data_IF_341391956243
#
_entry.id   IF_341391956243
#
_cell.length_a   1.000
_cell.length_b   1.000
_cell.length_c   1.000
_cell.angle_alpha   90.00
_cell.angle_beta   90.00
_cell.angle_gamma   90.00
#
_symmetry.space_group_name_H-M   'P 1'
#
loop_
_entity.id
_entity.type
_entity.pdbx_description
1 polymer ?
#
# COMPACT_ATOMS: atom_id res chain seq x y z
N UNK A 1 27.72 46.90 24.49
CA UNK A 1 27.60 45.11 24.72
C UNK A 1 26.48 45.04 24.07
N UNK A 2 26.37 44.70 22.69
CA UNK A 2 24.80 44.64 22.07
C UNK A 2 25.36 43.08 21.38
N UNK A 3 24.29 41.64 22.03
CA UNK A 3 24.62 40.15 21.66
C UNK A 3 23.33 40.50 20.45
N UNK A 4 24.18 39.56 19.10
CA UNK A 4 23.52 40.06 17.94
C UNK A 4 23.40 37.87 17.63
N UNK A 5 22.56 37.56 17.86
CA UNK A 5 21.90 36.03 17.56
C UNK A 5 22.30 35.64 16.25
N UNK A 6 22.95 34.71 16.22
CA UNK A 6 23.01 33.46 14.81
C UNK A 6 21.84 32.89 14.17
N UNK A 7 21.35 33.39 13.50
CA UNK A 7 19.81 32.93 13.63
C UNK A 7 20.57 31.68 12.18
N UNK A 8 20.28 30.50 12.96
CA UNK A 8 20.60 29.01 11.84
C UNK A 8 19.40 29.02 10.91
N UNK A 9 19.47 29.46 9.52
CA UNK A 9 18.50 28.77 8.34
C UNK A 9 18.87 27.37 7.79
N UNK A 10 18.01 26.55 8.57
CA UNK A 10 18.01 25.14 8.25
C UNK A 10 17.36 24.81 6.94
N UNK A 11 17.99 25.01 5.53
CA UNK A 11 17.28 24.66 4.31
C UNK A 11 17.41 23.32 4.08
N UNK A 12 15.91 22.90 4.20
CA UNK A 12 15.08 21.61 3.87
C UNK A 12 15.04 21.50 2.31
N UNK A 13 16.51 20.74 1.53
CA UNK A 13 15.69 20.57 0.28
C UNK A 13 15.21 19.54 0.30
N UNK A 14 13.75 19.55 -0.14
CA UNK A 14 12.40 18.27 -0.26
C UNK A 14 13.38 18.23 -1.99
N UNK A 15 14.01 17.14 -2.04
CA UNK A 15 14.18 16.77 -3.31
C UNK A 15 13.20 16.22 -3.75
N UNK A 16 12.80 16.36 -5.07
CA UNK A 16 11.15 15.55 -5.68
C UNK A 16 11.80 14.45 -6.08
N UNK A 17 11.03 13.30 -5.31
CA UNK A 17 11.61 11.45 -6.37
C UNK A 17 10.49 11.82 -7.48
N UNK A 18 10.67 11.85 -8.61
CA UNK A 18 9.69 11.66 -9.87
C UNK A 18 9.16 9.98 -9.80
N UNK A 19 8.20 10.38 -8.72
CA UNK A 19 6.72 8.93 -9.03
C UNK A 19 6.63 8.66 -10.16
N UNK A 20 7.60 7.88 -11.07
CA UNK A 20 6.78 7.17 -12.01
C UNK A 20 5.94 6.40 -11.45
N UNK A 21 4.69 6.21 -12.04
CA UNK A 21 3.04 6.02 -12.19
C UNK A 21 3.32 4.18 -12.58
N UNK A 22 3.39 3.52 -11.65
CA UNK A 22 3.49 2.11 -12.10
C UNK A 22 2.19 1.91 -13.23
N UNK A 23 2.55 1.23 -14.03
CA UNK A 23 1.39 0.90 -15.37
C UNK A 23 0.48 -0.15 -14.89
N UNK A 24 -0.59 -0.09 -14.47
CA UNK A 24 -1.54 -0.83 -13.80
C UNK A 24 -1.95 -1.76 -15.04
N UNK A 25 -1.53 -2.46 -16.05
CA UNK A 25 -1.99 -3.04 -16.77
C UNK A 25 -3.03 -4.44 -15.92
N UNK A 26 -4.41 -4.74 -16.26
CA UNK A 26 -4.80 -5.42 -15.27
C UNK A 26 -4.84 -5.79 -14.07
N UNK A 27 -4.78 -4.85 -12.97
CA UNK A 27 -4.88 -4.76 -11.92
C UNK A 27 -3.53 -5.53 -11.27
N UNK A 28 -2.62 -6.03 -11.87
CA UNK A 28 -1.53 -7.02 -11.27
C UNK A 28 -0.28 -5.54 -10.52
N UNK A 29 0.24 -5.50 -9.75
CA UNK A 29 1.52 -5.34 -8.47
C UNK A 29 2.73 -5.54 -10.20
N UNK A 30 3.71 -4.98 -10.40
CA UNK A 30 4.80 -5.06 -10.49
C UNK A 30 5.72 -4.12 -10.04
N UNK A 31 6.71 -4.70 -9.53
CA UNK A 31 7.82 -3.81 -9.30
C UNK A 31 9.22 -3.71 -10.06
N UNK A 32 9.31 -2.27 -10.39
CA UNK A 32 10.40 -1.66 -10.79
C UNK A 32 11.85 -2.85 -10.38
N UNK A 33 12.27 -3.18 -11.66
CA UNK A 33 13.73 -3.56 -11.68
C UNK A 33 14.49 -3.12 -10.47
N UNK A 34 14.90 -4.28 -9.50
CA UNK A 34 15.56 -3.84 -8.62
C UNK A 34 15.17 -3.14 -7.34
N UNK A 35 13.28 -3.11 -7.44
CA UNK A 35 12.55 -3.09 -6.35
C UNK A 35 12.07 -3.65 -6.10
N UNK A 36 11.77 -3.46 -4.59
CA UNK A 36 11.09 -4.74 -3.54
C UNK A 36 9.62 -3.99 -3.58
N UNK A 37 9.24 -3.00 -3.97
CA UNK A 37 7.64 -2.23 -3.66
C UNK A 37 7.16 -1.63 -4.60
N UNK A 38 5.78 -1.57 -4.76
CA UNK A 38 5.28 -0.57 -5.75
C UNK A 38 4.25 0.27 -4.73
N UNK A 39 3.94 1.71 -5.61
CA UNK A 39 3.10 2.69 -4.48
C UNK A 39 1.85 2.63 -5.66
N UNK A 40 0.46 2.84 -5.53
CA UNK A 40 -0.25 2.93 -6.61
C UNK A 40 -1.52 3.97 -5.90
N UNK A 41 -1.78 5.01 -6.58
CA UNK A 41 -2.59 6.00 -6.29
C UNK A 41 -3.92 6.04 -6.95
N UNK A 42 -5.03 5.98 -6.18
CA UNK A 42 -6.45 5.29 -6.94
C UNK A 42 -7.80 5.59 -6.27
N UNK A 43 -8.99 5.89 -6.61
CA UNK A 43 -10.37 5.74 -5.90
C UNK A 43 -10.85 4.46 -6.15
N UNK A 44 -11.61 4.47 -5.08
CA UNK A 44 -12.70 3.73 -5.03
C UNK A 44 -14.10 4.15 -4.67
N UNK A 45 -15.02 3.88 -5.64
CA UNK A 45 -16.70 4.42 -5.23
C UNK A 45 -17.20 3.76 -3.90
N UNK A 46 -18.20 3.90 -3.33
CA UNK A 46 -19.16 3.31 -2.58
C UNK A 46 -19.38 2.39 -2.99
N UNK A 47 -18.91 0.89 -2.31
CA UNK A 47 -19.86 -0.42 -2.72
C UNK A 47 -19.07 -1.28 -3.55
N UNK A 48 -17.82 -0.59 -4.59
CA UNK A 48 -17.55 -1.08 -5.32
C UNK A 48 -16.31 -1.44 -4.62
N UNK A 49 -14.96 -2.15 -5.27
CA UNK A 49 -14.21 -2.84 -5.13
C UNK A 49 -12.81 -2.44 -5.99
N UNK A 50 -11.82 -1.97 -5.33
CA UNK A 50 -10.42 -1.93 -6.58
C UNK A 50 -9.73 -3.66 -5.93
N UNK A 51 -9.21 -4.81 -7.09
CA UNK A 51 -8.91 -6.06 -6.73
C UNK A 51 -7.62 -5.90 -7.59
N UNK A 52 -6.21 -5.92 -6.61
CA UNK A 52 -4.81 -6.25 -7.18
C UNK A 52 -4.39 -7.46 -6.77
N UNK A 53 -3.69 -8.00 -7.81
CA UNK A 53 -2.58 -9.37 -7.48
C UNK A 53 -1.24 -8.74 -7.42
N UNK A 54 -0.71 -9.84 -6.34
CA UNK A 54 0.85 -9.16 -6.40
C UNK A 54 1.17 -10.83 -5.94
N UNK A 55 2.24 -11.03 -7.18
CA UNK A 55 2.87 -12.18 -6.84
C UNK A 55 3.98 -12.25 -6.13
N UNK A 56 4.05 -13.45 -5.08
CA UNK A 56 5.26 -13.61 -4.12
C UNK A 56 5.33 -15.25 -3.80
N UNK A 57 6.72 -15.27 -3.18
CA UNK A 57 7.15 -16.55 -2.62
C UNK A 57 6.89 -17.09 -1.16
N UNK A 58 6.62 -17.91 -0.88
CA UNK A 58 6.32 -18.74 0.46
C UNK A 58 7.61 -17.82 1.39
N UNK A 59 6.98 -17.70 2.79
CA UNK A 59 8.14 -17.26 3.65
C UNK A 59 8.76 -15.69 3.19
N UNK A 60 8.12 -15.26 2.01
CA UNK A 60 9.04 -13.93 2.04
C UNK A 60 7.97 -13.02 2.79
N UNK A 61 8.41 -11.96 3.27
CA UNK A 61 7.86 -11.00 4.07
C UNK A 61 7.16 -9.74 3.49
N UNK A 62 5.83 -9.56 3.63
CA UNK A 62 4.86 -9.12 2.89
C UNK A 62 4.15 -7.40 3.65
N UNK A 63 4.67 -6.37 3.29
CA UNK A 63 3.91 -5.18 4.42
C UNK A 63 3.35 -4.54 3.03
N UNK A 64 1.78 -4.23 3.80
CA UNK A 64 0.76 -3.63 3.21
C UNK A 64 0.25 -2.35 3.78
N UNK A 65 0.12 -1.45 3.38
CA UNK A 65 -0.31 -0.24 3.81
C UNK A 65 -1.22 0.87 2.80
N UNK A 66 -2.10 1.31 3.65
CA UNK A 66 -3.28 2.49 2.98
C UNK A 66 -3.43 3.37 3.34
N UNK A 67 -3.04 4.74 2.85
CA UNK A 67 -3.27 5.93 3.21
C UNK A 67 -4.33 7.05 2.48
N UNK A 68 -5.46 7.04 3.21
CA UNK A 68 -6.48 7.71 2.87
C UNK A 68 -6.85 9.30 3.53
N UNK A 69 -7.01 10.31 2.56
CA UNK A 69 -7.26 11.74 3.42
C UNK A 69 -8.63 11.95 4.37
N UNK A 70 -9.40 10.77 4.10
CA UNK A 70 -10.68 10.47 4.56
C UNK A 70 -10.44 9.78 6.26
N UNK A 71 -9.21 9.19 6.23
CA UNK A 71 -9.32 7.82 6.98
C UNK A 71 -9.99 6.83 6.90
N UNK A 72 -11.06 6.56 5.16
CA UNK A 72 -11.72 5.92 5.01
C UNK A 72 -11.37 4.62 3.90
N UNK A 73 -10.31 4.55 3.60
CA UNK A 73 -10.14 3.62 2.51
C UNK A 73 -8.75 1.99 3.65
N UNK A 74 -9.81 1.11 3.62
CA UNK A 74 -9.02 -0.15 4.00
C UNK A 74 -9.25 -1.12 3.03
N UNK A 75 -8.24 -2.30 3.26
CA UNK A 75 -7.94 -3.66 2.49
C UNK A 75 -8.43 -4.70 2.97
N UNK A 76 -8.51 -5.88 2.27
CA UNK A 76 -8.49 -7.49 2.68
C UNK A 76 -7.29 -8.28 1.71
N UNK A 77 -6.92 -8.95 2.47
CA UNK A 77 -6.10 -10.07 1.53
C UNK A 77 -6.20 -11.31 1.64
N UNK A 78 -6.78 -11.93 0.76
CA UNK A 78 -6.91 -13.30 -0.06
C UNK A 78 -5.67 -13.69 -0.60
N UNK A 79 -4.98 -15.18 0.00
CA UNK A 79 -3.99 -15.67 -0.28
C UNK A 79 -4.67 -16.67 -1.74
N UNK A 80 -4.62 -16.58 -2.81
CA UNK A 80 -4.63 -17.45 -4.03
C UNK A 80 -5.17 -18.70 -3.90
N UNK A 81 -3.64 -19.30 -3.37
CA UNK A 81 -3.46 -20.77 -3.21
C UNK A 81 -4.33 -21.90 -2.67
N UNK A 82 -4.78 -20.96 -1.13
CA UNK A 82 -5.42 -21.21 -0.23
C UNK A 82 -7.19 -21.11 -0.27
N UNK A 83 -7.32 -19.48 -0.71
CA UNK A 83 -8.66 -19.15 -0.80
C UNK A 83 -8.81 -18.44 0.83
N UNK A 84 -7.80 -18.44 1.31
CA UNK A 84 -7.89 -17.95 2.77
C UNK A 84 -7.58 -16.54 3.10
N UNK A 85 -8.55 -15.53 3.91
CA UNK A 85 -8.00 -14.43 4.13
C UNK A 85 -6.60 -14.70 4.63
N UNK A 86 -5.55 -13.81 4.87
CA UNK A 86 -4.57 -13.77 5.58
C UNK A 86 -4.98 -13.25 7.37
N UNK A 87 -4.31 -13.33 7.83
CA UNK A 87 -4.81 -13.14 9.65
C UNK A 87 -4.68 -11.64 9.52
N UNK A 88 -5.24 -10.89 10.39
CA UNK A 88 -6.02 -9.64 10.28
C UNK A 88 -5.78 -8.64 9.18
N UNK A 89 -6.23 -9.00 8.49
CA UNK A 89 -6.58 -8.64 6.94
C UNK A 89 -7.81 -9.45 6.14
N UNK A 90 -8.56 -9.59 7.03
CA UNK A 90 -10.03 -10.10 6.82
C UNK A 90 -11.33 -8.82 6.66
N UNK A 91 -12.47 -9.92 6.31
CA UNK A 91 -13.75 -9.11 5.94
C UNK A 91 -14.25 -8.02 7.43
N UNK A 92 -13.51 -8.52 8.40
CA UNK A 92 -13.61 -7.38 9.47
C UNK A 92 -12.87 -6.82 10.04
N UNK A 93 -11.63 -6.78 9.62
CA UNK A 93 -10.20 -6.64 10.35
C UNK A 93 -10.59 -4.87 9.52
N UNK A 94 -11.11 -4.11 8.71
CA UNK A 94 -10.84 -3.10 8.68
C UNK A 94 -9.43 -2.72 8.22
N UNK A 95 -8.80 -3.38 7.67
CA UNK A 95 -6.74 -3.23 7.85
C UNK A 95 -6.08 -1.92 7.06
N UNK A 96 -5.61 -0.93 7.46
CA UNK A 96 -4.84 -0.16 7.47
C UNK A 96 -3.68 -0.36 6.75
N UNK A 97 -2.91 -1.48 7.84
CA UNK A 97 -1.99 -1.91 7.79
C UNK A 97 -1.70 -3.30 7.95
N UNK A 98 -0.90 -4.38 7.00
CA UNK A 98 -0.87 -5.71 7.54
C UNK A 98 0.89 -6.01 7.50
N UNK A 99 1.34 -6.72 7.98
CA UNK A 99 2.92 -7.08 7.79
C UNK A 99 3.10 -8.89 7.93
N UNK A 100 3.12 -9.89 7.50
CA UNK A 100 3.62 -10.77 7.75
C UNK A 100 4.45 -11.54 6.61
N UNK A 101 4.91 -12.87 7.18
CA UNK A 101 5.57 -13.80 6.30
C UNK A 101 4.32 -14.86 5.55
N UNK A 102 4.59 -14.94 4.40
CA UNK A 102 3.23 -15.31 3.61
C UNK A 102 3.39 -17.20 3.41
N UNK A 103 2.02 -17.22 2.87
CA UNK A 103 2.15 -18.71 4.03
C UNK A 103 2.66 -19.68 2.65
N UNK A 104 2.61 -19.24 1.46
CA UNK A 104 2.43 -20.19 -0.02
C UNK A 104 3.19 -19.57 -0.72
N UNK A 105 2.94 -20.12 -1.89
CA UNK A 105 3.83 -19.06 -3.13
C UNK A 105 2.54 -19.12 -4.11
N UNK A 106 2.67 -17.92 -4.86
CA UNK A 106 1.05 -17.68 -5.79
C UNK A 106 1.03 -16.08 -5.38
N UNK A 107 -0.23 -15.96 -6.01
CA UNK A 107 -0.68 -14.21 -6.18
C UNK A 107 -1.72 -14.50 -4.37
N UNK A 108 -1.10 -12.96 -3.98
CA UNK A 108 -1.97 -12.34 -2.92
C UNK A 108 -3.15 -11.77 -3.90
N UNK A 109 -4.51 -11.02 -3.76
CA UNK A 109 -5.40 -10.72 -3.88
C UNK A 109 -5.64 -9.33 -2.97
N UNK A 110 -5.47 -7.92 -3.15
CA UNK A 110 -5.60 -6.88 -2.34
C UNK A 110 -6.50 -6.85 -2.73
N UNK A 111 -7.70 -6.51 -2.01
CA UNK A 111 -9.21 -5.87 -2.26
C UNK A 111 -9.47 -5.10 -1.26
N UNK A 112 -9.20 -3.28 -2.15
CA UNK A 112 -9.24 -2.17 -1.37
C UNK A 112 -10.94 -1.51 -1.36
N UNK A 113 -11.34 -0.91 -0.13
CA UNK A 113 -12.81 -0.58 -0.24
C UNK A 113 -12.67 0.39 0.68
N UNK A 114 -14.02 1.39 0.54
CA UNK A 114 -14.21 2.19 1.19
C UNK A 114 -14.94 1.64 2.33
N UNK A 115 -15.10 2.02 4.05
CA UNK A 115 -15.85 2.16 5.20
C UNK A 115 -17.08 3.03 5.21
N UNK A 116 -16.93 3.80 4.48
CA UNK A 116 -18.15 4.88 4.41
C UNK A 116 -17.63 5.80 2.81
N UNK A 117 -18.62 6.31 1.98
CA UNK A 117 -18.61 7.30 0.96
C UNK A 117 -17.83 6.89 0.28
N UNK A 118 -17.24 7.86 -0.96
CA UNK A 118 -15.90 7.20 -1.98
C UNK A 118 -14.65 7.56 -1.24
N UNK A 119 -13.34 6.24 -1.47
CA UNK A 119 -12.54 6.75 -0.99
C UNK A 119 -11.13 7.10 -1.64
N UNK A 120 -10.99 7.86 -1.70
CA UNK A 120 -9.17 8.50 -2.17
C UNK A 120 -8.37 7.36 -1.79
N UNK A 121 -7.67 6.98 -2.29
CA UNK A 121 -6.09 5.87 -1.04
C UNK A 121 -4.86 5.58 -2.06
N UNK A 122 -4.16 5.80 -1.12
CA UNK A 122 -2.51 5.80 -1.38
C UNK A 122 -2.26 4.42 -1.08
N UNK A 123 -2.24 2.99 -1.71
CA UNK A 123 -1.70 2.30 -1.54
C UNK A 123 -0.12 2.00 -1.87
N UNK A 124 0.74 0.91 -0.95
CA UNK A 124 1.76 0.91 -1.20
C UNK A 124 1.92 -0.56 -0.53
N UNK A 125 2.88 -1.48 -1.36
CA UNK A 125 3.37 -2.81 -1.17
C UNK A 125 4.55 -3.35 -1.24
N UNK A 126 5.04 -4.12 0.16
CA UNK A 126 6.51 -4.33 -0.37
C UNK A 126 6.69 -5.55 0.05
N UNK A 127 7.39 -6.37 -0.54
CA UNK A 127 8.15 -7.81 -0.83
C UNK A 127 9.23 -7.82 -0.56
N UNK A 128 9.95 -8.95 0.31
CA UNK A 128 11.00 -9.37 0.67
C UNK A 128 11.53 -10.79 0.67
#
# INVERSE_FOLDING_TARGET
MKKINILLILLFVFTSVLSVNAQVTNKRIKFKKGESSATIESSVIRGDRDTYLVGANKNQAMIVTIMSIEDNAVFQIIDRETGYYLDGAGEIDDAKRWEGSLPSKGDYEIIVGGTRGNAEYTLKVFIE
#
